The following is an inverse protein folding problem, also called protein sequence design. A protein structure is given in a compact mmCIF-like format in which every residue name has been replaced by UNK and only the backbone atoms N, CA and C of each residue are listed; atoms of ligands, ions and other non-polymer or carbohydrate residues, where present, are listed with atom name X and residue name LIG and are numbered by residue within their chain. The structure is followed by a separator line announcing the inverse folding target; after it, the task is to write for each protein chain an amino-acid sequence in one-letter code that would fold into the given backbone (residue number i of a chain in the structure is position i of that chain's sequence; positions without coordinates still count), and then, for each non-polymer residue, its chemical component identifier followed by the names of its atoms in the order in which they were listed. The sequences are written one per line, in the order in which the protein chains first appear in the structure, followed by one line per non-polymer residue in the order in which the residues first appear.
data_IF_018106638578
#
_entry.id   IF_018106638578
#
_cell.length_a   1.000
_cell.length_b   1.000
_cell.length_c   1.000
_cell.angle_alpha   90.00
_cell.angle_beta   90.00
_cell.angle_gamma   90.00
#
_symmetry.space_group_name_H-M   'P 1'
#
loop_
_entity.id
_entity.type
_entity.pdbx_description
1 polymer ?
#
# COMPACT_ATOMS: atom_id res chain seq x y z
N UNK A 1 -22.56 -20.92 -40.44
CA UNK A 1 -22.48 -20.02 -41.32
C UNK A 1 -21.76 -19.15 -40.13
N UNK A 2 -20.34 -18.50 -40.32
CA UNK A 2 -20.02 -17.82 -38.96
C UNK A 2 -20.58 -16.21 -39.26
N UNK A 3 -21.02 -16.09 -37.77
CA UNK A 3 -21.66 -14.46 -37.14
C UNK A 3 -20.33 -13.94 -37.10
N UNK A 4 -19.45 -12.87 -37.81
CA UNK A 4 -18.36 -11.90 -37.24
C UNK A 4 -19.45 -11.20 -36.37
N UNK A 5 -19.48 -10.74 -35.62
CA UNK A 5 -20.21 -9.76 -34.33
C UNK A 5 -19.38 -8.34 -34.23
N UNK A 6 -17.80 -8.39 -34.73
CA UNK A 6 -17.32 -7.48 -34.48
C UNK A 6 -17.13 -6.40 -35.70
N UNK A 7 -18.14 -5.34 -35.66
CA UNK A 7 -17.48 -4.36 -36.90
C UNK A 7 -17.44 -2.96 -35.78
N UNK A 8 -17.02 -3.17 -34.74
CA UNK A 8 -16.11 -2.11 -33.93
C UNK A 8 -15.58 -1.54 -35.05
N UNK A 9 -15.83 -0.46 -35.75
CA UNK A 9 -15.05 0.80 -35.94
C UNK A 9 -14.98 1.44 -34.54
N UNK A 10 -13.66 2.04 -34.34
CA UNK A 10 -13.96 2.75 -32.89
C UNK A 10 -14.35 4.13 -33.18
N UNK A 11 -13.82 5.07 -32.35
CA UNK A 11 -15.01 6.29 -32.01
C UNK A 11 -13.56 7.68 -32.81
N UNK A 12 -14.61 8.04 -33.82
CA UNK A 12 -13.97 8.98 -34.52
C UNK A 12 -13.44 10.09 -33.93
N UNK A 13 -11.93 10.67 -34.74
CA UNK A 13 -11.60 11.88 -34.02
C UNK A 13 -12.24 13.15 -33.88
N UNK A 14 -13.47 13.44 -34.06
CA UNK A 14 -14.47 14.42 -33.79
C UNK A 14 -15.14 14.08 -32.29
N UNK A 15 -15.47 12.74 -32.06
CA UNK A 15 -16.33 12.02 -31.01
C UNK A 15 -15.32 12.26 -29.98
N UNK A 16 -13.98 11.67 -30.00
CA UNK A 16 -12.73 11.55 -28.93
C UNK A 16 -12.77 12.92 -28.30
N UNK A 17 -12.50 14.04 -29.20
CA UNK A 17 -12.90 15.63 -29.00
C UNK A 17 -13.43 15.78 -28.09
N UNK A 18 -14.93 15.56 -28.63
CA UNK A 18 -16.07 16.04 -28.02
C UNK A 18 -16.23 15.25 -26.36
N UNK A 19 -15.80 14.19 -26.57
CA UNK A 19 -16.12 13.35 -25.39
C UNK A 19 -14.59 13.85 -24.00
N UNK A 20 -13.41 14.18 -24.66
CA UNK A 20 -12.56 14.60 -24.22
C UNK A 20 -12.83 15.92 -23.38
N UNK A 21 -13.50 17.00 -23.88
CA UNK A 21 -14.51 18.49 -23.48
C UNK A 21 -15.60 17.65 -22.62
N UNK A 22 -16.07 17.10 -22.49
CA UNK A 22 -17.33 16.46 -22.05
C UNK A 22 -16.87 15.78 -20.55
N UNK A 23 -16.16 14.73 -20.61
CA UNK A 23 -15.29 14.21 -19.75
C UNK A 23 -14.14 14.34 -19.08
N UNK A 24 -13.56 15.19 -19.61
CA UNK A 24 -11.98 15.15 -19.13
C UNK A 24 -10.90 14.23 -20.20
N UNK A 25 -10.36 14.45 -19.72
CA UNK A 25 -8.98 13.07 -20.26
C UNK A 25 -9.01 12.22 -18.90
N UNK A 26 -8.92 10.90 -18.98
CA UNK A 26 -8.73 9.89 -18.43
C UNK A 26 -7.23 10.05 -18.17
N UNK A 27 -6.61 10.84 -17.40
CA UNK A 27 -5.31 10.70 -16.86
C UNK A 27 -5.44 10.91 -15.20
N UNK A 28 -5.33 10.06 -14.30
CA UNK A 28 -5.01 9.82 -13.35
C UNK A 28 -4.47 11.06 -12.45
N UNK A 29 -4.42 11.85 -12.38
CA UNK A 29 -3.85 13.02 -12.07
C UNK A 29 -2.68 12.89 -10.54
N UNK A 30 -1.76 12.30 -10.46
CA UNK A 30 -1.21 11.99 -9.87
C UNK A 30 -0.61 13.22 -8.83
N UNK A 31 -1.20 13.68 -7.93
CA UNK A 31 -0.73 14.49 -6.92
C UNK A 31 -0.07 13.64 -6.09
N UNK A 32 1.24 13.19 -6.47
CA UNK A 32 2.08 12.89 -4.88
C UNK A 32 1.88 13.12 -3.79
N UNK A 33 1.18 12.27 -3.05
CA UNK A 33 1.28 12.54 -1.54
C UNK A 33 2.22 12.11 -1.02
N UNK A 34 2.88 13.11 0.07
CA UNK A 34 4.48 12.29 0.62
C UNK A 34 3.28 10.96 1.61
N UNK A 35 3.44 9.62 0.95
CA UNK A 35 2.97 8.81 1.64
C UNK A 35 2.98 8.95 3.07
N UNK A 36 4.52 9.06 3.76
CA UNK A 36 5.27 9.16 5.11
C UNK A 36 4.51 10.35 5.70
N UNK A 37 4.08 11.34 5.32
CA UNK A 37 3.35 11.99 6.04
C UNK A 37 1.78 12.02 6.14
N UNK A 38 1.69 11.33 5.70
CA UNK A 38 0.26 11.27 5.21
C UNK A 38 -0.28 9.68 6.16
N UNK A 39 0.95 8.85 6.01
CA UNK A 39 0.31 7.94 7.00
C UNK A 39 0.85 8.14 8.48
N UNK A 40 1.54 9.16 8.67
CA UNK A 40 1.56 9.81 9.88
C UNK A 40 0.85 10.70 10.56
N UNK A 41 0.49 11.38 9.51
CA UNK A 41 -1.14 12.27 10.33
C UNK A 41 -2.16 11.00 10.18
N UNK A 42 -2.30 10.00 9.64
CA UNK A 42 -3.54 8.96 10.13
C UNK A 42 -3.19 8.25 11.09
N UNK A 43 -2.05 7.64 11.27
CA UNK A 43 -1.31 7.49 12.69
C UNK A 43 -1.70 8.17 14.11
N UNK A 44 -1.68 9.43 13.80
CA UNK A 44 -2.07 10.41 15.06
C UNK A 44 -3.87 10.52 15.32
N UNK A 45 -4.02 10.62 14.07
CA UNK A 45 -5.43 10.61 14.23
C UNK A 45 -6.34 9.58 14.55
N UNK A 46 -5.54 8.39 15.06
CA UNK A 46 -6.54 7.22 15.71
C UNK A 46 -6.44 7.05 16.81
N UNK A 47 -7.83 6.96 17.46
CA UNK A 47 -8.53 7.45 19.26
C UNK A 47 -7.23 6.83 19.92
N UNK A 48 -6.85 6.08 19.85
CA UNK A 48 -5.61 4.81 20.70
C UNK A 48 -4.50 6.17 20.66
N UNK A 49 -4.07 7.03 19.85
CA UNK A 49 -3.03 7.48 19.98
C UNK A 49 -2.93 8.92 20.61
N UNK A 50 -4.15 9.18 20.01
CA UNK A 50 -4.62 10.85 20.74
C UNK A 50 -4.81 10.58 22.65
N UNK A 51 -5.27 10.01 22.53
CA UNK A 51 -6.31 9.23 24.11
C UNK A 51 -4.22 9.21 24.82
N UNK A 52 -3.58 8.85 24.33
CA UNK A 52 -1.97 8.89 25.27
C UNK A 52 -0.81 10.17 25.00
N UNK A 53 -1.75 10.79 23.82
CA UNK A 53 -0.98 12.09 23.50
C UNK A 53 -1.69 13.56 24.49
N UNK A 54 -3.28 13.08 25.26
CA UNK A 54 -3.82 13.89 25.63
C UNK A 54 -2.99 13.39 27.41
N UNK A 55 -3.28 12.75 27.53
CA UNK A 55 -2.35 11.76 28.91
C UNK A 55 -1.22 12.58 29.06
N UNK A 56 -0.02 12.44 28.10
CA UNK A 56 1.31 13.17 28.63
C UNK A 56 1.07 14.41 28.41
N UNK A 57 0.49 14.83 27.67
CA UNK A 57 0.19 15.98 28.21
C UNK A 57 0.03 16.85 29.76
N UNK A 58 -1.21 16.28 30.07
CA UNK A 58 -2.09 16.46 31.12
C UNK A 58 -0.58 16.50 32.52
N UNK A 59 0.28 14.73 32.20
CA UNK A 59 1.28 14.51 33.14
C UNK A 59 2.44 15.82 33.49
N UNK A 60 2.47 16.15 31.91
CA UNK A 60 3.72 17.71 32.33
C UNK A 60 2.94 18.58 32.61
N UNK A 61 1.50 18.99 33.00
CA UNK A 61 0.95 19.92 32.96
C UNK A 61 1.09 20.10 34.75
N UNK A 62 0.26 18.47 35.50
CA UNK A 62 0.63 18.02 36.96
C UNK A 62 1.38 18.12 37.43
N UNK A 63 2.70 18.36 36.82
CA UNK A 63 3.94 18.14 37.62
C UNK A 63 4.58 17.05 37.33
N UNK A 64 4.14 15.92 37.01
CA UNK A 64 4.75 14.66 37.26
C UNK A 64 5.24 14.40 35.59
N UNK A 65 6.17 14.82 35.37
CA UNK A 65 7.28 14.82 34.38
C UNK A 65 8.19 13.55 34.14
N UNK A 66 7.85 12.69 35.21
CA UNK A 66 9.12 11.37 34.93
C UNK A 66 7.60 10.71 34.38
N UNK A 67 6.31 10.76 34.43
CA UNK A 67 5.42 9.90 33.67
C UNK A 67 4.63 10.51 32.60
N UNK A 68 4.62 11.72 32.22
CA UNK A 68 4.84 12.31 31.04
C UNK A 68 6.26 12.08 29.74
N UNK A 69 7.07 11.52 30.43
CA UNK A 69 8.40 10.74 29.42
C UNK A 69 8.21 9.57 29.31
N UNK A 70 7.61 8.95 30.10
CA UNK A 70 7.20 7.37 30.18
C UNK A 70 6.21 7.18 28.60
N UNK A 71 4.96 8.23 29.43
CA UNK A 71 4.15 8.38 28.53
C UNK A 71 4.46 8.46 26.66
N UNK A 72 5.55 9.43 26.35
CA UNK A 72 5.75 9.84 25.18
C UNK A 72 7.11 8.79 24.64
N UNK A 73 7.37 8.00 25.42
CA UNK A 73 8.54 6.76 25.16
C UNK A 73 7.64 5.55 24.59
N UNK A 74 6.23 5.69 25.18
CA UNK A 74 5.18 4.51 24.65
C UNK A 74 4.70 5.03 23.23
N UNK A 75 4.83 6.12 23.28
CA UNK A 75 3.90 6.76 21.65
C UNK A 75 5.33 6.29 20.48
N UNK A 76 6.70 6.09 21.19
CA UNK A 76 7.03 6.26 19.84
C UNK A 76 8.01 5.11 19.44
N UNK A 77 7.74 3.95 21.00
CA UNK A 77 7.04 2.49 20.78
C UNK A 77 6.28 2.19 19.88
N UNK A 78 5.09 2.81 20.17
CA UNK A 78 4.27 2.40 19.16
C UNK A 78 3.99 3.10 17.88
N UNK A 79 4.68 3.67 17.74
CA UNK A 79 5.01 3.86 16.07
C UNK A 79 6.19 3.60 15.48
N UNK A 80 6.81 2.99 16.04
CA UNK A 80 8.02 1.71 15.24
C UNK A 80 7.24 0.49 15.02
N UNK A 81 6.51 -0.34 16.27
CA UNK A 81 5.62 -1.33 15.78
C UNK A 81 4.46 -1.11 14.72
N UNK A 82 4.23 -0.05 14.31
CA UNK A 82 2.90 0.67 13.38
C UNK A 82 4.06 0.47 12.03
N UNK A 83 4.89 1.23 11.86
CA UNK A 83 6.20 0.95 10.85
C UNK A 83 6.64 -0.25 10.42
N UNK A 84 6.76 -1.11 11.30
CA UNK A 84 7.31 -2.31 11.31
C UNK A 84 5.62 -3.34 10.75
N UNK A 85 5.07 -3.50 11.40
CA UNK A 85 3.33 -3.84 10.58
C UNK A 85 3.03 -3.71 9.78
N UNK A 86 3.57 -2.08 9.49
CA UNK A 86 2.87 -1.22 7.43
C UNK A 86 4.11 -2.31 6.96
N UNK A 87 5.46 -2.06 7.58
CA UNK A 87 6.48 -3.05 6.36
C UNK A 87 6.49 -4.43 5.76
N UNK A 88 6.08 -5.25 7.01
CA UNK A 88 5.61 -6.66 6.91
C UNK A 88 4.25 -7.04 6.19
N UNK A 89 3.17 -5.57 5.96
CA UNK A 89 2.11 -6.09 5.19
C UNK A 89 2.35 -5.34 3.98
N UNK A 90 3.45 -4.87 3.50
CA UNK A 90 3.97 -3.90 2.25
C UNK A 90 5.10 -5.39 1.52
N UNK A 91 5.63 -6.19 2.51
CA UNK A 91 6.43 -6.85 2.04
C UNK A 91 5.77 -8.43 1.81
N UNK A 92 4.21 -8.52 2.43
CA UNK A 92 3.15 -9.64 2.02
C UNK A 92 2.46 -9.63 0.69
N UNK A 93 2.01 -8.18 0.71
CA UNK A 93 1.52 -7.97 -1.21
C UNK A 93 2.56 -8.04 -2.11
N UNK A 94 3.51 -7.70 -1.82
CA UNK A 94 4.64 -7.83 -2.87
C UNK A 94 4.79 -9.30 -3.18
N UNK A 95 5.13 -10.08 -1.98
CA UNK A 95 5.03 -11.53 -2.14
C UNK A 95 3.86 -12.05 -2.86
N UNK A 96 2.60 -11.53 -2.69
CA UNK A 96 1.52 -12.47 -3.12
C UNK A 96 2.01 -12.27 -4.62
N UNK A 97 2.10 -10.79 -5.00
CA UNK A 97 2.15 -10.46 -6.51
C UNK A 97 3.35 -11.26 -7.28
N UNK A 98 4.22 -11.20 -6.64
CA UNK A 98 5.55 -12.36 -7.19
C UNK A 98 4.96 -14.07 -7.48
N UNK A 99 4.30 -14.61 -6.72
CA UNK A 99 3.61 -15.55 -6.12
C UNK A 99 2.65 -15.97 -7.27
N UNK A 100 1.87 -14.95 -7.45
CA UNK A 100 0.81 -15.08 -8.53
C UNK A 100 0.98 -15.37 -10.23
N UNK A 101 2.42 -14.02 -10.21
CA UNK A 101 3.03 -13.63 -11.54
C UNK A 101 3.53 -15.09 -11.71
N UNK A 102 4.38 -15.81 -10.93
CA UNK A 102 4.99 -16.73 -10.83
C UNK A 102 3.71 -18.21 -11.54
N UNK A 103 2.92 -18.10 -10.68
CA UNK A 103 1.59 -19.16 -10.94
C UNK A 103 1.23 -18.99 -11.85
N UNK A 104 1.08 -17.91 -12.94
CA UNK A 104 0.07 -17.37 -14.19
C UNK A 104 1.17 -18.32 -15.38
N UNK A 105 2.80 -17.88 -14.90
CA UNK A 105 3.68 -17.95 -15.79
C UNK A 105 3.97 -19.51 -15.66
N UNK A 106 3.87 -19.97 -15.18
CA UNK A 106 4.02 -21.70 -15.27
C UNK A 106 3.03 -22.52 -14.88
N UNK A 107 1.95 -22.13 -15.36
CA UNK A 107 0.62 -22.71 -14.77
C UNK A 107 0.34 -23.86 -15.71
N UNK A 108 1.12 -24.16 -16.80
CA UNK A 108 1.43 -25.60 -17.47
C UNK A 108 2.49 -26.09 -17.43
N UNK A 109 3.22 -25.99 -16.17
CA UNK A 109 4.87 -26.81 -16.17
C UNK A 109 5.01 -27.78 -15.05
N UNK A 110 5.38 -28.81 -14.99
CA UNK A 110 5.34 -30.14 -13.83
C UNK A 110 5.58 -29.29 -12.60
N UNK A 111 4.94 -29.57 -11.26
CA UNK A 111 5.27 -29.31 -9.99
C UNK A 111 6.27 -29.20 -9.38
N UNK A 112 7.43 -30.27 -9.70
CA UNK A 112 8.32 -30.22 -9.08
C UNK A 112 10.03 -29.16 -9.49
N UNK A 113 9.70 -28.87 -11.15
CA UNK A 113 10.81 -28.11 -11.20
C UNK A 113 9.78 -26.24 -10.86
N UNK A 114 8.95 -26.30 -10.72
CA UNK A 114 8.01 -25.06 -9.66
C UNK A 114 8.53 -24.50 -8.58
N UNK A 115 8.87 -25.45 -7.92
CA UNK A 115 9.09 -26.13 -6.39
C UNK A 115 10.91 -25.28 -6.23
N UNK A 116 11.47 -25.62 -7.41
CA UNK A 116 13.04 -25.23 -7.39
C UNK A 116 13.32 -23.87 -7.68
N UNK A 117 12.27 -23.11 -9.01
CA UNK A 117 12.23 -21.99 -9.48
C UNK A 117 11.46 -20.71 -8.03
N UNK A 118 10.65 -21.27 -7.87
CA UNK A 118 10.33 -20.62 -6.28
C UNK A 118 11.24 -19.89 -4.92
N UNK A 119 11.38 -21.01 -4.69
CA UNK A 119 12.74 -21.39 -3.83
C UNK A 119 13.87 -20.63 -4.11
N UNK A 120 14.33 -20.31 -5.36
CA UNK A 120 15.17 -19.26 -5.78
C UNK A 120 14.97 -17.88 -5.96
N UNK A 121 13.72 -17.41 -6.52
CA UNK A 121 13.13 -16.05 -5.89
C UNK A 121 12.84 -15.59 -4.77
N UNK A 122 12.12 -16.68 -4.03
CA UNK A 122 12.28 -16.51 -2.38
C UNK A 122 13.28 -15.74 -1.87
N UNK A 123 14.50 -16.58 -2.08
CA UNK A 123 16.12 -16.15 -1.62
C UNK A 123 16.65 -14.51 -1.89
N UNK A 124 16.13 -14.45 -3.25
CA UNK A 124 16.23 -13.01 -3.93
C UNK A 124 15.53 -11.71 -2.81
N UNK A 125 14.18 -11.92 -2.52
CA UNK A 125 13.26 -11.30 -2.00
C UNK A 125 13.84 -11.02 -0.52
N UNK A 126 14.83 -12.15 -0.25
CA UNK A 126 15.04 -11.33 1.35
C UNK A 126 16.37 -10.87 1.80
N UNK A 127 16.41 -10.60 0.47
CA UNK A 127 17.81 -9.81 0.25
C UNK A 127 17.73 -8.22 0.32
N UNK A 128 16.40 -7.63 -0.65
CA UNK A 128 16.41 -6.81 -0.97
C UNK A 128 15.31 -5.93 -0.06
#
# INVERSE_FOLDING_TARGET
MLHNKFSSNGLTDAQVIAARKQYGQNKIAYKKPNRFLNALIQTVKDPMTILLLAASILYFISGKTTDGIFLASAIILIAELLYLVLWLILKYYFFITQLNRFLFENSVVNFSHLFHKLKLRFLFLTFY
#
